data_IF_987813013191
#
_entry.id   IF_987813013191
#
_cell.length_a   1.000
_cell.length_b   1.000
_cell.length_c   1.000
_cell.angle_alpha   90.00
_cell.angle_beta   90.00
_cell.angle_gamma   90.00
#
_symmetry.space_group_name_H-M   'P 1'
#
loop_
_entity.id
_entity.type
_entity.pdbx_description
1 polymer ?
#
# COMPACT_ATOMS: atom_id res chain seq x y z
N UNK A 1 23.78 12.79 0.47
CA UNK A 1 23.55 13.64 -0.85
C UNK A 1 24.33 14.56 -1.58
N UNK A 2 25.35 14.36 -2.22
CA UNK A 2 26.48 14.85 -3.50
C UNK A 2 25.57 15.13 -4.83
N UNK A 3 24.78 15.70 -5.05
CA UNK A 3 24.43 15.70 -6.41
C UNK A 3 24.59 16.23 -7.30
N UNK A 4 25.71 16.24 -7.17
CA UNK A 4 26.59 16.60 -8.36
C UNK A 4 26.77 16.13 -9.75
N UNK A 5 26.78 14.24 -9.11
CA UNK A 5 27.10 13.06 -10.52
C UNK A 5 25.72 12.93 -11.19
N UNK A 6 24.63 13.27 -10.62
CA UNK A 6 23.35 12.35 -11.30
C UNK A 6 22.01 13.06 -11.25
N UNK A 7 21.28 13.25 -12.29
CA UNK A 7 20.20 14.03 -11.74
C UNK A 7 19.28 13.49 -11.24
N UNK A 8 17.59 13.72 -10.45
CA UNK A 8 17.10 13.26 -9.60
C UNK A 8 16.69 12.36 -10.16
N UNK A 9 15.90 12.35 -12.19
CA UNK A 9 15.43 11.35 -12.03
C UNK A 9 16.57 9.89 -12.40
N UNK A 10 17.84 10.06 -12.76
CA UNK A 10 18.77 9.06 -12.47
C UNK A 10 18.38 8.45 -10.92
N UNK A 11 18.86 9.50 -10.03
CA UNK A 11 18.81 8.79 -8.52
C UNK A 11 17.40 7.74 -8.58
N UNK A 12 16.52 8.57 -8.59
CA UNK A 12 14.41 7.69 -8.47
C UNK A 12 14.72 6.38 -9.33
N UNK A 13 15.90 6.40 -10.40
CA UNK A 13 15.74 5.39 -11.64
C UNK A 13 16.84 4.19 -10.69
N UNK A 14 17.91 4.41 -10.28
CA UNK A 14 18.91 3.53 -9.68
C UNK A 14 18.30 2.97 -8.23
N UNK A 15 17.38 4.20 -7.56
CA UNK A 15 17.10 3.59 -6.30
C UNK A 15 16.06 2.49 -6.55
N UNK A 16 14.69 2.35 -7.47
CA UNK A 16 13.62 1.79 -7.91
C UNK A 16 14.24 0.41 -8.18
N UNK A 17 15.59 0.66 -8.72
CA UNK A 17 16.59 -1.11 -9.24
C UNK A 17 16.83 -1.66 -7.95
N UNK A 18 17.43 -0.75 -7.23
CA UNK A 18 17.80 -1.08 -6.29
C UNK A 18 16.82 -1.77 -5.08
N UNK A 19 15.95 -1.33 -4.53
CA UNK A 19 14.40 -1.88 -4.18
C UNK A 19 13.73 -3.03 -4.75
N UNK A 20 13.78 -3.18 -5.77
CA UNK A 20 13.11 -3.92 -6.73
C UNK A 20 14.17 -5.30 -6.15
N UNK A 21 15.39 -5.05 -6.81
CA UNK A 21 16.19 -5.69 -7.11
C UNK A 21 16.91 -6.75 -5.40
N UNK A 22 16.34 -5.97 -4.55
CA UNK A 22 16.79 -5.98 -2.79
C UNK A 22 15.64 -7.11 -2.78
N UNK A 23 14.37 -6.51 -2.85
CA UNK A 23 13.14 -7.08 -2.41
C UNK A 23 13.03 -8.76 -3.14
N UNK A 24 13.33 -9.30 -4.13
CA UNK A 24 13.27 -10.22 -4.91
C UNK A 24 14.33 -11.32 -4.01
N UNK A 25 15.39 -10.55 -3.52
CA UNK A 25 16.36 -11.86 -2.42
C UNK A 25 15.77 -11.57 -0.91
N UNK A 26 15.20 -10.78 -0.53
CA UNK A 26 14.85 -10.59 0.74
C UNK A 26 14.29 -11.84 1.17
N UNK A 27 15.27 -12.20 2.24
CA UNK A 27 14.71 -12.78 3.79
C UNK A 27 13.25 -12.81 4.45
N UNK A 28 12.39 -12.75 3.45
CA UNK A 28 11.20 -12.21 4.25
C UNK A 28 9.85 -13.34 3.86
N UNK A 29 8.68 -13.01 4.69
CA UNK A 29 7.30 -13.90 4.49
C UNK A 29 6.22 -13.34 3.63
N UNK A 30 6.68 -11.99 2.72
CA UNK A 30 6.24 -11.51 1.95
C UNK A 30 5.77 -9.88 2.63
N UNK A 31 6.23 -9.95 4.01
CA UNK A 31 6.20 -8.55 4.64
C UNK A 31 7.56 -8.80 5.62
N UNK A 32 8.12 -7.25 5.34
CA UNK A 32 9.34 -7.35 6.50
C UNK A 32 9.55 -7.73 8.14
N UNK A 33 7.92 -6.80 8.50
CA UNK A 33 7.74 -7.21 10.13
C UNK A 33 7.97 -8.99 10.52
N UNK A 34 8.17 -9.37 9.54
CA UNK A 34 8.10 -10.62 10.10
C UNK A 34 9.75 -11.36 10.60
N UNK A 35 9.88 -12.06 11.38
CA UNK A 35 11.14 -12.64 11.62
C UNK A 35 11.17 -13.97 11.39
N UNK A 36 12.21 -14.10 10.74
CA UNK A 36 12.30 -15.63 9.67
C UNK A 36 13.47 -16.27 10.82
N UNK A 37 13.17 -17.67 10.91
CA UNK A 37 14.57 -18.22 11.45
C UNK A 37 15.30 -19.24 11.26
N UNK A 38 14.97 -18.93 10.02
CA UNK A 38 15.56 -19.55 8.48
C UNK A 38 16.14 -18.64 7.59
N UNK A 39 17.36 -18.52 7.00
CA UNK A 39 17.69 -17.89 5.10
C UNK A 39 16.70 -19.10 4.56
N UNK A 40 16.10 -18.23 3.42
CA UNK A 40 15.65 -19.27 2.02
C UNK A 40 16.74 -19.18 1.19
N UNK A 41 16.75 -20.34 0.02
CA UNK A 41 17.82 -20.37 -0.60
C UNK A 41 17.65 -18.98 -1.44
N UNK A 42 16.46 -18.29 -1.86
CA UNK A 42 16.84 -16.93 -2.85
C UNK A 42 17.70 -15.81 -1.76
N UNK A 43 17.67 -16.06 -0.55
CA UNK A 43 18.00 -14.81 0.50
C UNK A 43 19.94 -15.06 0.22
N UNK A 44 20.66 -16.41 0.01
CA UNK A 44 21.80 -16.45 -0.11
C UNK A 44 22.15 -16.25 -1.51
N UNK A 45 21.98 -15.68 -2.90
CA UNK A 45 22.38 -15.24 -4.05
C UNK A 45 22.51 -14.48 -3.25
N UNK A 46 23.42 -13.57 -4.82
CA UNK A 46 24.02 -12.82 -4.81
C UNK A 46 23.66 -11.60 -5.50
N UNK A 47 23.49 -10.67 -4.68
CA UNK A 47 22.70 -9.03 -5.32
C UNK A 47 23.13 -9.24 -6.51
N UNK A 48 22.06 -8.91 -7.61
CA UNK A 48 22.30 -8.31 -9.19
C UNK A 48 20.76 -7.63 -9.55
N UNK A 49 21.76 -6.06 -9.84
CA UNK A 49 21.02 -5.13 -9.99
C UNK A 49 20.12 -5.15 -11.34
N UNK A 50 19.58 -5.53 -11.69
CA UNK A 50 18.18 -5.72 -12.58
C UNK A 50 17.40 -4.30 -12.68
N UNK A 51 17.47 -3.56 -13.74
CA UNK A 51 17.16 -2.28 -14.08
C UNK A 51 15.19 -2.06 -14.05
N UNK A 52 14.96 -1.13 -13.43
CA UNK A 52 13.33 -1.53 -13.04
C UNK A 52 12.78 -1.04 -13.93
N UNK A 53 11.60 -1.84 -14.37
CA UNK A 53 10.89 -2.04 -15.69
C UNK A 53 10.00 -0.56 -15.58
N UNK A 54 10.26 0.15 -16.75
CA UNK A 54 9.20 1.46 -16.95
C UNK A 54 8.77 1.69 -18.23
N UNK A 55 7.78 2.30 -18.34
CA UNK A 55 7.06 2.64 -19.44
C UNK A 55 7.10 4.37 -19.58
N UNK A 56 7.54 5.21 -20.13
CA UNK A 56 7.55 6.36 -20.60
C UNK A 56 6.52 6.89 -21.65
N UNK A 57 6.23 7.99 -21.40
CA UNK A 57 4.81 8.47 -22.06
C UNK A 57 4.96 9.94 -21.99
N UNK A 58 4.73 11.00 -23.26
CA UNK A 58 4.51 12.79 -22.74
C UNK A 58 3.89 12.95 -21.82
N UNK A 59 2.88 12.42 -21.28
CA UNK A 59 2.30 12.77 -19.67
C UNK A 59 2.79 13.56 -18.82
N UNK A 60 2.13 14.68 -18.17
CA UNK A 60 2.58 15.24 -16.97
C UNK A 60 2.21 14.28 -15.76
N UNK A 61 3.27 13.64 -14.81
CA UNK A 61 3.04 12.46 -14.04
C UNK A 61 3.51 13.73 -12.21
N UNK A 62 2.70 13.18 -11.45
CA UNK A 62 2.86 14.04 -9.88
C UNK A 62 2.96 12.99 -8.99
N UNK A 63 4.09 13.13 -8.23
CA UNK A 63 3.96 11.76 -7.01
C UNK A 63 4.16 12.08 -5.91
N UNK A 64 3.37 12.03 -4.73
CA UNK A 64 3.27 12.15 -3.97
C UNK A 64 3.39 11.61 -2.65
N UNK A 65 3.79 11.97 -1.38
CA UNK A 65 3.61 11.51 -0.29
C UNK A 65 3.60 12.07 0.83
N UNK A 66 2.16 12.23 0.97
CA UNK A 66 1.65 12.40 2.01
C UNK A 66 0.37 11.79 2.42
N UNK A 67 -0.09 12.28 3.89
CA UNK A 67 -1.04 11.89 4.56
C UNK A 67 -2.73 11.84 3.48
N UNK A 68 -3.10 10.99 2.94
CA UNK A 68 -4.17 11.43 2.37
C UNK A 68 -5.84 11.99 2.35
N UNK A 69 -5.80 12.18 3.54
CA UNK A 69 -7.08 13.29 4.01
C UNK A 69 -6.65 14.14 3.68
N UNK A 70 -4.98 14.73 3.91
CA UNK A 70 -4.29 16.12 3.93
C UNK A 70 -4.52 16.24 2.00
N UNK A 71 -4.10 15.41 1.30
CA UNK A 71 -3.35 15.39 -0.13
C UNK A 71 -5.25 16.08 -0.74
N UNK A 72 -5.82 14.85 -0.29
CA UNK A 72 -7.08 15.10 -1.34
C UNK A 72 -7.77 16.43 -1.12
N UNK A 73 -7.68 17.74 -0.60
CA UNK A 73 -7.86 18.94 -0.26
C UNK A 73 -7.57 19.60 -1.18
N UNK A 74 -5.87 19.39 -1.72
CA UNK A 74 -5.30 19.62 -2.88
C UNK A 74 -5.24 20.29 -4.37
N UNK A 75 -5.69 18.45 -4.27
CA UNK A 75 -5.50 17.64 -5.78
C UNK A 75 -7.24 17.95 -6.09
N UNK A 76 -7.82 17.83 -7.42
CA UNK A 76 -9.24 17.56 -7.97
C UNK A 76 -8.56 17.04 -9.60
N UNK A 77 -9.71 16.27 -9.79
CA UNK A 77 -9.80 15.54 -11.55
C UNK A 77 -10.80 14.77 -11.83
N UNK A 78 -11.02 14.45 -12.55
CA UNK A 78 -12.15 13.33 -13.34
C UNK A 78 -12.41 12.10 -12.42
N UNK A 79 -11.62 11.31 -12.28
CA UNK A 79 -10.92 9.87 -11.38
C UNK A 79 -9.78 10.13 -10.45
N UNK A 80 -10.59 9.73 -9.48
CA UNK A 80 -10.27 9.21 -8.04
C UNK A 80 -9.87 7.29 -7.92
N UNK A 81 -9.11 6.69 -7.80
CA UNK A 81 -9.15 5.42 -7.18
C UNK A 81 -8.19 5.22 -6.23
N UNK A 82 -8.59 4.94 -5.07
CA UNK A 82 -8.73 4.36 -3.82
C UNK A 82 -8.27 2.58 -3.59
N UNK A 83 -6.95 2.81 -3.07
CA UNK A 83 -6.66 1.06 -2.40
C UNK A 83 -5.91 1.51 -1.24
N UNK A 84 -6.65 1.62 -0.55
CA UNK A 84 -6.43 1.74 1.27
C UNK A 84 -6.12 0.60 1.93
N UNK A 85 -5.49 0.43 3.07
CA UNK A 85 -5.12 -0.76 3.73
C UNK A 85 -6.54 -1.18 4.32
N UNK A 86 -6.44 -2.60 4.23
CA UNK A 86 -7.92 -2.84 4.88
C UNK A 86 -7.13 -4.25 5.55
N UNK A 87 -6.57 -4.03 6.49
CA UNK A 87 -6.32 -4.32 7.86
C UNK A 87 -5.45 -3.98 8.31
N UNK A 88 -5.28 -4.56 9.69
CA UNK A 88 -4.34 -3.85 10.87
C UNK A 88 -3.01 -3.68 10.62
N UNK A 89 -2.62 -4.04 10.16
CA UNK A 89 -0.70 -4.15 9.63
C UNK A 89 -1.19 -2.37 9.27
N UNK A 90 0.82 -2.27 9.82
CA UNK A 90 1.14 -0.73 9.09
C UNK A 90 1.75 -1.14 8.25
N UNK A 91 1.79 -0.52 6.86
CA UNK A 91 3.03 -0.69 6.05
C UNK A 91 4.19 0.33 5.84
N UNK A 92 4.31 0.94 6.81
CA UNK A 92 5.63 1.09 7.49
C UNK A 92 6.41 0.75 7.85
N UNK A 93 5.52 -0.55 9.27
CA UNK A 93 6.49 -2.06 9.55
C UNK A 93 6.30 -3.11 8.49
N UNK A 94 5.50 -3.34 7.62
CA UNK A 94 5.66 -4.25 6.57
C UNK A 94 7.01 -4.13 6.00
N UNK A 95 7.28 -2.81 5.56
CA UNK A 95 8.13 -2.63 4.42
C UNK A 95 8.89 -1.52 5.24
N UNK A 96 9.35 -1.77 6.22
CA UNK A 96 10.05 -0.62 7.07
C UNK A 96 11.79 -1.41 6.50
N UNK A 97 12.42 -1.95 5.83
CA UNK A 97 13.48 -2.60 5.29
C UNK A 97 13.91 -1.73 3.95
N UNK A 98 13.03 -1.92 2.96
CA UNK A 98 12.53 -1.04 1.82
C UNK A 98 13.11 0.70 2.51
N UNK A 99 12.26 0.83 3.13
CA UNK A 99 12.20 2.09 3.61
C UNK A 99 13.55 3.09 4.02
N UNK A 100 13.65 1.90 4.85
CA UNK A 100 15.25 2.16 5.66
C UNK A 100 16.51 2.12 4.75
N UNK A 101 16.32 1.37 3.23
CA UNK A 101 17.07 1.49 2.10
C UNK A 101 17.05 2.93 1.45
N UNK A 102 15.93 3.04 1.23
CA UNK A 102 15.30 4.51 0.53
C UNK A 102 15.66 5.82 1.02
N UNK A 103 15.52 5.64 2.48
CA UNK A 103 15.77 6.85 3.17
C UNK A 103 17.28 7.24 3.79
N UNK A 104 17.95 5.99 3.60
CA UNK A 104 18.98 5.27 4.42
C UNK A 104 19.73 6.65 5.54
N UNK A 105 18.66 7.28 6.84
CA UNK A 105 18.72 7.17 7.75
C UNK A 105 19.27 7.20 8.90
N UNK A 106 19.91 7.16 9.58
CA UNK A 106 20.28 6.16 10.95
C UNK A 106 19.17 6.39 11.81
N UNK A 107 18.66 5.58 12.34
CA UNK A 107 18.02 4.79 13.47
C UNK A 107 18.21 4.46 14.60
N UNK A 108 17.54 3.96 15.18
CA UNK A 108 17.93 3.04 16.68
C UNK A 108 16.50 1.75 16.36
N UNK A 109 17.14 0.53 16.23
CA UNK A 109 16.66 -0.27 15.53
C UNK A 109 15.33 -1.34 16.81
N UNK A 110 14.47 -1.44 17.00
CA UNK A 110 13.73 -1.68 18.10
C UNK A 110 13.06 -3.25 17.66
N UNK A 111 13.26 -4.41 18.43
CA UNK A 111 12.59 -5.27 18.32
C UNK A 111 13.31 -6.67 17.40
N UNK A 112 13.14 -7.53 17.47
CA UNK A 112 13.75 -8.78 16.73
C UNK A 112 14.06 -8.50 15.13
N UNK A 113 13.54 -7.76 14.59
CA UNK A 113 13.23 -7.39 12.72
C UNK A 113 14.27 -6.18 12.77
N UNK A 114 14.46 -5.32 14.09
CA UNK A 114 15.10 -4.04 13.54
C UNK A 114 14.11 -2.88 13.09
N UNK A 115 12.49 -2.85 13.52
CA UNK A 115 11.94 -1.83 13.49
C UNK A 115 12.01 -0.67 13.44
N UNK A 116 12.25 0.20 12.39
CA UNK A 116 12.42 2.06 12.91
C UNK A 116 10.90 2.90 12.85
N UNK A 117 11.14 3.62 13.37
CA UNK A 117 10.06 4.62 13.40
C UNK A 117 9.29 4.49 12.06
N UNK A 118 7.97 4.95 12.32
CA UNK A 118 7.45 4.78 11.15
C UNK A 118 5.37 5.50 11.51
N UNK A 119 5.63 6.12 10.46
CA UNK A 119 4.01 6.99 10.71
C UNK A 119 3.07 6.13 10.69
N UNK A 120 1.73 5.93 11.55
CA UNK A 120 0.62 5.21 11.67
C UNK A 120 -0.62 5.26 11.02
N UNK A 121 -0.93 4.68 9.65
CA UNK A 121 -2.02 5.19 8.79
C UNK A 121 -3.37 4.95 9.90
N UNK A 122 -4.12 5.78 9.92
CA UNK A 122 -5.87 5.52 10.67
C UNK A 122 -6.27 4.85 9.75
N UNK A 123 -5.98 4.12 8.95
CA UNK A 123 -6.80 3.64 8.12
C UNK A 123 -6.48 1.70 8.36
N UNK A 124 -5.98 1.75 9.09
CA UNK A 124 -5.04 0.56 9.57
C UNK A 124 -5.72 0.29 11.32
N UNK A 125 -6.86 1.23 11.56
CA UNK A 125 -7.38 1.08 12.65
C UNK A 125 -9.01 0.69 12.15
N UNK A 126 -9.90 -0.28 13.01
CA UNK A 126 -11.19 -0.05 12.92
C UNK A 126 -12.16 0.97 13.37
N UNK A 127 -11.33 1.58 14.93
CA UNK A 127 -12.03 2.40 15.32
C UNK A 127 -11.90 4.23 14.55
N UNK A 128 -10.86 3.86 13.79
CA UNK A 128 -11.04 5.64 13.02
C UNK A 128 -11.11 5.53 11.29
N UNK A 129 -11.12 4.23 10.93
CA UNK A 129 -11.09 3.70 9.35
C UNK A 129 -12.12 4.45 8.49
N UNK A 130 -13.29 4.55 9.43
CA UNK A 130 -14.72 5.03 8.57
C UNK A 130 -15.26 6.08 8.65
N UNK A 131 -14.54 6.50 9.96
CA UNK A 131 -14.39 8.46 9.80
C UNK A 131 -13.48 9.18 8.88
N UNK A 132 -12.41 8.60 8.81
CA UNK A 132 -11.46 8.72 7.96
C UNK A 132 -11.58 8.72 6.27
N UNK A 133 -12.27 7.40 6.07
CA UNK A 133 -12.65 7.56 5.12
C UNK A 133 -13.75 8.34 4.41
N UNK A 134 -14.78 8.55 5.34
CA UNK A 134 -16.02 9.59 5.14
C UNK A 134 -15.69 11.02 4.96
N UNK A 135 -14.20 11.74 5.77
CA UNK A 135 -13.76 12.96 5.04
C UNK A 135 -13.07 12.73 4.21
N UNK A 136 -12.62 11.59 3.71
CA UNK A 136 -11.78 12.06 2.34
C UNK A 136 -12.52 11.63 0.86
N UNK A 137 -14.00 10.85 1.02
CA UNK A 137 -14.59 10.87 0.21
C UNK A 137 -15.83 11.93 0.10
N UNK A 138 -16.07 13.10 1.64
CA UNK A 138 -16.51 14.15 1.89
C UNK A 138 -15.39 15.06 0.71
N UNK A 139 -14.11 15.42 0.84
CA UNK A 139 -13.21 16.24 0.93
C UNK A 139 -12.77 16.04 -0.85
N UNK A 140 -13.33 14.86 -1.30
CA UNK A 140 -12.87 14.89 -2.64
C UNK A 140 -12.89 15.81 -3.58
N UNK A 141 -12.37 16.24 -4.17
CA UNK A 141 -12.92 16.86 -5.65
C UNK A 141 -12.34 16.25 -7.27
N UNK A 142 -13.30 15.11 -7.25
CA UNK A 142 -13.68 14.06 -8.19
C UNK A 142 -15.26 13.92 -8.49
N UNK A 143 -14.81 13.87 -10.28
CA UNK A 143 -16.35 13.20 -10.65
C UNK A 143 -16.42 11.41 -10.11
N UNK A 144 -15.86 10.94 -10.32
CA UNK A 144 -15.74 9.62 -10.12
C UNK A 144 -14.95 8.91 -9.32
N UNK A 145 -15.10 7.97 -7.99
CA UNK A 145 -14.47 7.67 -6.98
C UNK A 145 -14.04 6.59 -6.89
N UNK A 146 -13.55 5.55 -7.39
CA UNK A 146 -13.23 4.29 -7.23
C UNK A 146 -12.62 3.48 -5.91
N UNK A 147 -13.28 2.97 -5.57
CA UNK A 147 -13.00 2.54 -4.33
C UNK A 147 -12.24 0.47 -4.32
N UNK A 148 -11.19 -0.15 -5.05
CA UNK A 148 -10.89 -0.94 -3.73
C UNK A 148 -10.99 -1.87 -2.99
N UNK A 149 -11.81 -2.77 -2.02
CA UNK A 149 -11.90 -3.21 -1.07
C UNK A 149 -12.20 -4.68 -0.88
N UNK A 150 -11.75 -5.45 0.06
CA UNK A 150 -12.55 -7.00 -0.10
C UNK A 150 -13.32 -6.66 1.31
N UNK A 151 -13.76 -8.39 1.28
CA UNK A 151 -14.51 -8.66 2.57
C UNK A 151 -14.41 -9.02 3.92
N UNK A 152 -12.85 -9.14 3.90
CA UNK A 152 -12.17 -8.95 4.95
C UNK A 152 -11.16 -7.70 5.66
N UNK A 153 -12.27 -6.74 5.11
CA UNK A 153 -11.65 -5.52 5.00
C UNK A 153 -12.29 -4.82 7.22
N UNK A 154 -11.23 -3.61 7.58
CA UNK A 154 -11.83 -3.32 8.78
C UNK A 154 -13.23 -2.57 8.35
N UNK A 155 -13.92 -1.87 7.50
CA UNK A 155 -14.63 -1.26 6.95
C UNK A 155 -15.52 -2.34 6.39
N UNK A 156 -16.65 -2.48 6.92
CA UNK A 156 -17.87 -3.51 6.10
C UNK A 156 -18.62 -3.00 4.68
N UNK A 157 -18.67 -4.03 3.99
CA UNK A 157 -19.39 -3.13 2.51
C UNK A 157 -20.75 -2.56 3.10
N UNK A 158 -21.41 -2.72 3.98
CA UNK A 158 -22.44 -1.26 4.39
C UNK A 158 -22.27 -0.51 4.67
N UNK A 159 -20.74 -0.40 5.83
CA UNK A 159 -20.26 0.69 6.09
C UNK A 159 -20.13 1.14 4.62
N UNK A 160 -19.05 1.10 3.98
CA UNK A 160 -18.47 2.14 2.49
C UNK A 160 -20.06 2.25 2.03
N UNK A 161 -21.00 1.24 1.17
CA UNK A 161 -22.18 1.96 1.03
C UNK A 161 -22.65 3.06 1.72
N UNK A 162 -23.05 2.97 2.59
CA UNK A 162 -23.88 3.83 3.74
C UNK A 162 -23.10 5.30 3.69
N UNK A 163 -21.65 5.46 3.47
CA UNK A 163 -20.97 6.57 3.58
C UNK A 163 -20.67 7.01 1.91
N UNK A 164 -20.41 5.82 1.13
CA UNK A 164 -20.50 6.78 -0.27
C UNK A 164 -22.08 7.39 -0.81
N UNK A 165 -22.96 6.28 -0.49
CA UNK A 165 -23.83 6.72 -1.24
C UNK A 165 -24.71 8.40 -0.55
N UNK A 166 -24.31 8.86 0.35
CA UNK A 166 -24.36 10.66 1.22
C UNK A 166 -23.71 11.20 0.28
N UNK A 167 -23.20 11.35 -0.57
CA UNK A 167 -21.98 11.81 -1.53
C UNK A 167 -22.63 11.69 -2.92
N UNK A 168 -22.96 10.68 -2.97
CA UNK A 168 -23.68 10.62 -4.91
C UNK A 168 -24.38 9.28 -5.39
N UNK A 169 -24.19 9.00 -6.36
CA UNK A 169 -24.98 7.87 -7.07
C UNK A 169 -23.90 6.57 -6.63
N UNK A 170 -23.68 5.75 -5.79
CA UNK A 170 -23.56 4.90 -5.51
C UNK A 170 -23.79 3.65 -6.34
N UNK A 171 -22.69 2.71 -7.14
CA UNK A 171 -23.08 1.43 -7.30
C UNK A 171 -21.51 -0.11 -7.43
N UNK A 172 -21.53 -0.82 -7.39
CA UNK A 172 -20.33 -1.74 -6.83
C UNK A 172 -20.62 -3.07 -8.05
N UNK A 173 -19.11 -3.70 -8.24
CA UNK A 173 -18.83 -5.12 -9.17
C UNK A 173 -18.20 -5.31 -7.93
N UNK A 174 -18.44 -7.02 -8.00
CA UNK A 174 -17.61 -7.72 -7.15
C UNK A 174 -17.19 -8.99 -7.90
N UNK A 175 -15.90 -9.43 -7.88
CA UNK A 175 -15.20 -10.62 -8.18
C UNK A 175 -15.11 -11.42 -7.06
N UNK A 176 -14.54 -13.15 -7.35
CA UNK A 176 -14.17 -13.97 -6.07
C UNK A 176 -12.89 -14.30 -6.26
N UNK A 177 -11.85 -14.24 -5.88
CA UNK A 177 -10.52 -14.84 -5.59
C UNK A 177 -9.99 -15.42 -5.14
N UNK A 178 -9.47 -16.61 -5.66
CA UNK A 178 -8.13 -17.59 -4.40
C UNK A 178 -7.48 -16.90 -3.77
N UNK A 179 -7.98 -17.31 -2.71
CA UNK A 179 -6.64 -16.66 -1.44
C UNK A 179 -5.11 -16.96 -2.22
N UNK A 180 -4.21 -15.82 -2.43
CA UNK A 180 -3.32 -16.24 -2.31
C UNK A 180 -2.39 -16.55 -0.82
N UNK A 181 -2.27 -18.48 -0.98
CA UNK A 181 -1.35 -19.64 0.06
C UNK A 181 0.08 -18.56 0.03
N UNK A 182 0.04 -18.19 1.35
CA UNK A 182 1.70 -17.76 1.73
C UNK A 182 2.23 -18.71 2.89
N UNK A 183 1.04 -18.96 3.36
CA UNK A 183 1.27 -19.79 4.64
C UNK A 183 0.46 -21.50 4.48
N UNK A 184 1.54 -22.65 4.81
CA UNK A 184 1.57 -24.23 5.31
C UNK A 184 -0.60 -24.14 6.41
N UNK A 185 -1.02 -25.01 5.74
CA UNK A 185 -2.15 -25.10 6.32
C UNK A 185 -2.34 -25.44 7.80
N UNK A 186 -1.26 -25.81 8.35
CA UNK A 186 -1.22 -26.21 9.66
C UNK A 186 -1.03 -25.30 10.82
N UNK A 187 -1.23 -23.87 10.08
CA UNK A 187 -1.21 -22.82 11.21
C UNK A 187 -2.03 -21.50 10.53
N UNK A 188 -3.42 -22.32 10.36
CA UNK A 188 -4.51 -21.06 9.62
C UNK A 188 -5.32 -21.63 11.09
N UNK A 189 -5.87 -20.29 10.96
CA UNK A 189 -7.14 -19.61 11.66
C UNK A 189 -8.57 -19.56 11.19
N UNK A 190 -8.27 -19.45 9.25
CA UNK A 190 -9.16 -19.28 8.34
C UNK A 190 -9.42 -20.23 7.77
N UNK A 191 -10.55 -20.88 7.61
CA UNK A 191 -11.17 -22.40 6.55
C UNK A 191 -11.60 -21.43 5.10
N UNK A 192 -11.91 -20.57 4.89
CA UNK A 192 -12.21 -20.09 3.57
C UNK A 192 -10.94 -19.78 2.56
N UNK A 193 -11.41 -20.80 1.25
CA UNK A 193 -10.36 -20.96 0.37
C UNK A 193 -10.41 -19.53 -0.04
N UNK A 194 -11.77 -18.66 -0.04
CA UNK A 194 -12.03 -17.93 -1.44
C UNK A 194 -12.10 -16.29 -0.52
N UNK A 195 -11.59 -15.20 -1.09
CA UNK A 195 -11.90 -14.08 -0.73
C UNK A 195 -12.92 -13.31 -1.85
N UNK A 196 -13.95 -12.20 -1.61
CA UNK A 196 -14.59 -11.47 -2.34
C UNK A 196 -13.68 -10.11 -2.30
N UNK A 197 -13.37 -9.55 -3.56
CA UNK A 197 -13.60 -8.53 -3.74
C UNK A 197 -13.97 -7.54 -4.52
N UNK A 198 -14.34 -6.13 -3.45
CA UNK A 198 -15.68 -5.12 -4.44
C UNK A 198 -14.21 -4.49 -4.67
N UNK A 199 -15.04 -3.38 -6.35
CA UNK A 199 -15.13 -2.22 -6.96
C UNK A 199 -16.24 -1.41 -6.07
N UNK A 200 -16.22 -0.33 -5.26
CA UNK A 200 -16.98 0.18 -5.21
C UNK A 200 -17.42 1.79 -5.78
N UNK A 201 -17.84 2.05 -6.37
CA UNK A 201 -18.33 3.49 -7.43
C UNK A 201 -18.92 4.18 -6.93
N UNK A 202 -18.30 5.55 -7.05
CA UNK A 202 -19.20 6.62 -6.50
C UNK A 202 -19.11 7.98 -7.82
N UNK A 203 -20.37 7.98 -8.30
CA UNK A 203 -20.35 9.41 -9.06
C UNK A 203 -20.95 10.52 -7.99
N UNK A 204 -19.85 11.76 -7.89
CA UNK A 204 -20.21 12.42 -6.44
C UNK A 204 -20.94 13.73 -7.29
N UNK A 205 -22.18 14.11 -6.64
CA UNK A 205 -22.88 15.12 -6.98
C UNK A 205 -22.06 16.45 -7.38
#
# INVERSE_FOLDING_TARGET
KNNDYISEDMYFFLLATLLESADKLANTASVYGAFLKHLKAVAQKSLILEPAYFSTNSNKHEVYCEDANMLIKDIQGDILYLDPPYNPRQYGANYHLLNTIAEYKPFEPKGKTGLRPYIRSLYCSKRTVSESFESLIRDAEFRFIFLSYNNEGLMSMQDIKSIMSRYGHYDMVSQEHHRFRADKEENRNHKADKTTEYLHILEKK
#
